data_IF_100491262567
#
_entry.id   IF_100491262567
#
_cell.length_a   1.000
_cell.length_b   1.000
_cell.length_c   1.000
_cell.angle_alpha   90.00
_cell.angle_beta   90.00
_cell.angle_gamma   90.00
#
_symmetry.space_group_name_H-M   'P 1'
#
loop_
_entity.id
_entity.type
_entity.pdbx_description
1 polymer ?
#
# COMPACT_ATOMS: atom_id res chain seq x y z
N UNK A 1 9.03 23.25 -1.92
CA UNK A 1 8.65 22.63 -3.41
C UNK A 1 7.12 22.61 -3.44
N UNK A 2 6.39 22.65 -4.71
CA UNK A 2 5.66 22.56 -5.00
C UNK A 2 4.49 21.67 -5.88
N UNK A 3 3.25 21.31 -5.56
CA UNK A 3 2.47 20.34 -6.13
C UNK A 3 2.78 20.01 -7.83
N UNK A 4 2.88 21.25 -8.55
CA UNK A 4 3.25 21.19 -9.92
C UNK A 4 4.25 20.47 -10.21
N UNK A 5 5.41 20.28 -9.42
CA UNK A 5 7.14 20.08 -9.73
C UNK A 5 6.47 18.54 -10.20
N UNK A 6 5.84 18.05 -9.17
CA UNK A 6 5.20 16.33 -9.23
C UNK A 6 4.47 15.94 -10.64
N UNK A 7 3.82 17.12 -11.56
CA UNK A 7 3.14 16.19 -13.06
C UNK A 7 3.80 16.45 -14.09
N UNK A 8 3.12 15.24 -14.17
CA UNK A 8 3.95 14.86 -16.01
C UNK A 8 2.56 13.80 -16.96
N UNK A 9 2.63 13.72 -17.75
CA UNK A 9 2.06 13.41 -19.13
C UNK A 9 2.22 11.44 -18.43
N UNK A 10 1.33 11.04 -18.76
CA UNK A 10 0.99 9.91 -17.64
C UNK A 10 -0.16 9.39 -18.72
N UNK A 11 0.37 8.78 -19.99
CA UNK A 11 -0.51 7.59 -20.98
C UNK A 11 -1.71 6.94 -20.67
N UNK A 12 -2.75 6.95 -20.45
CA UNK A 12 -3.65 6.26 -19.84
C UNK A 12 -3.27 4.72 -20.42
N UNK A 13 -2.99 4.16 -21.38
CA UNK A 13 -3.05 2.56 -22.03
C UNK A 13 -1.41 2.22 -20.72
N UNK A 14 -0.97 2.79 -20.23
CA UNK A 14 0.44 2.59 -19.40
C UNK A 14 -0.37 1.91 -17.82
N UNK A 15 -1.42 2.32 -18.02
CA UNK A 15 -2.00 2.07 -16.26
C UNK A 15 -2.17 0.32 -16.68
N UNK A 16 -1.55 -0.77 -15.41
CA UNK A 16 -2.36 -1.71 -15.59
C UNK A 16 -3.07 -2.04 -15.02
N UNK A 17 -4.18 -2.98 -15.58
CA UNK A 17 -4.98 -3.31 -15.09
C UNK A 17 -5.05 -4.66 -14.53
N UNK A 18 -3.68 -5.61 -15.11
CA UNK A 18 -3.75 -7.44 -14.88
C UNK A 18 -2.41 -6.96 -14.56
N UNK A 19 -1.73 -7.93 -13.63
CA UNK A 19 -0.25 -8.54 -13.52
C UNK A 19 0.51 -9.38 -14.45
N UNK A 20 1.77 -8.77 -13.97
CA UNK A 20 2.31 -9.88 -15.20
C UNK A 20 1.82 -11.13 -14.80
N UNK A 21 1.92 -11.87 -15.73
CA UNK A 21 1.39 -13.66 -15.54
C UNK A 21 2.93 -13.99 -14.52
N UNK A 22 3.96 -14.26 -14.16
CA UNK A 22 4.71 -14.52 -13.38
C UNK A 22 5.24 -13.38 -12.52
N UNK A 23 5.14 -12.93 -11.46
CA UNK A 23 5.23 -11.79 -10.45
C UNK A 23 6.70 -11.47 -11.07
N UNK A 24 7.67 -12.17 -10.68
CA UNK A 24 8.97 -11.59 -10.45
C UNK A 24 9.50 -11.82 -12.27
N UNK A 25 8.95 -11.28 -13.09
CA UNK A 25 9.31 -11.52 -14.63
C UNK A 25 8.19 -10.06 -15.09
N UNK A 26 8.02 -9.15 -14.57
CA UNK A 26 7.61 -7.86 -14.30
C UNK A 26 9.31 -7.17 -14.35
N UNK A 27 8.78 -5.85 -15.45
CA UNK A 27 9.91 -5.29 -15.51
C UNK A 27 10.82 -4.22 -14.28
N UNK A 28 12.04 -4.27 -14.39
CA UNK A 28 12.53 -3.43 -13.08
C UNK A 28 13.64 -2.35 -14.36
N UNK A 29 13.19 -1.38 -13.83
CA UNK A 29 14.51 -0.01 -13.72
C UNK A 29 15.35 0.52 -12.58
N UNK A 30 16.72 0.29 -12.66
CA UNK A 30 17.11 0.16 -12.10
C UNK A 30 18.13 1.68 -11.92
N UNK A 31 18.36 2.41 -10.87
CA UNK A 31 18.61 3.97 -10.56
C UNK A 31 19.52 4.15 -9.86
N UNK A 32 20.63 3.72 -10.27
CA UNK A 32 21.88 4.28 -9.53
C UNK A 32 22.06 6.02 -9.00
N UNK A 33 21.60 6.08 -8.06
CA UNK A 33 21.33 7.82 -7.51
C UNK A 33 23.07 8.13 -7.44
N UNK A 34 23.92 7.52 -6.88
CA UNK A 34 25.83 7.94 -7.27
C UNK A 34 26.23 8.49 -8.90
N UNK A 35 25.53 7.25 -9.27
CA UNK A 35 26.40 7.21 -10.74
C UNK A 35 25.41 7.82 -11.57
N UNK A 36 24.33 8.32 -11.45
CA UNK A 36 23.39 8.95 -12.22
C UNK A 36 22.84 8.04 -13.63
N UNK A 37 22.69 6.71 -13.27
CA UNK A 37 22.64 5.48 -14.64
C UNK A 37 21.32 5.15 -14.37
N UNK A 38 20.50 4.82 -15.38
CA UNK A 38 19.32 3.87 -15.77
C UNK A 38 19.52 2.51 -16.34
N UNK A 39 19.41 1.71 -15.57
CA UNK A 39 19.84 -0.15 -16.39
C UNK A 39 17.89 -0.30 -16.40
N UNK A 40 17.80 -1.41 -17.37
CA UNK A 40 16.32 -1.99 -17.57
C UNK A 40 17.20 -3.46 -17.28
N UNK A 41 16.03 -4.03 -16.70
CA UNK A 41 16.27 -5.51 -16.23
C UNK A 41 15.16 -6.13 -16.05
N UNK A 42 14.84 -7.02 -15.28
CA UNK A 42 13.30 -8.12 -14.96
C UNK A 42 13.57 -7.99 -13.70
N UNK A 43 12.73 -7.75 -12.71
CA UNK A 43 12.59 -8.11 -11.31
C UNK A 43 13.64 -9.10 -10.50
N UNK A 44 13.34 -9.93 -11.10
CA UNK A 44 13.97 -11.89 -10.56
C UNK A 44 15.80 -11.08 -10.81
N UNK A 45 15.93 -10.58 -11.51
CA UNK A 45 17.48 -10.07 -11.73
C UNK A 45 17.83 -9.16 -10.41
N UNK A 46 16.96 -8.59 -9.50
CA UNK A 46 17.42 -7.99 -8.26
C UNK A 46 18.25 -9.03 -7.47
N UNK A 47 18.15 -9.68 -7.42
CA UNK A 47 19.32 -10.77 -6.72
C UNK A 47 20.52 -10.58 -7.22
N UNK A 48 20.76 -9.90 -8.33
CA UNK A 48 22.22 -9.61 -8.48
C UNK A 48 22.90 -8.19 -7.77
N UNK A 49 21.85 -7.30 -7.23
CA UNK A 49 22.05 -5.87 -6.23
C UNK A 49 22.21 -6.09 -5.07
N UNK A 50 22.10 -7.67 -4.44
CA UNK A 50 22.09 -7.89 -2.87
C UNK A 50 23.11 -8.69 -2.74
N UNK A 51 23.89 -8.49 -1.76
CA UNK A 51 25.30 -9.46 -1.00
C UNK A 51 24.32 -9.91 0.64
N UNK A 52 25.43 -10.97 0.88
CA UNK A 52 25.51 -12.00 2.15
C UNK A 52 24.97 -10.55 3.17
N UNK A 53 24.21 -10.53 4.30
CA UNK A 53 23.76 -9.89 5.25
C UNK A 53 23.49 -8.87 4.96
N UNK A 54 23.19 -8.37 3.51
CA UNK A 54 22.14 -7.06 2.98
C UNK A 54 20.99 -7.58 4.01
N UNK A 55 19.93 -6.46 4.31
CA UNK A 55 18.76 -6.17 4.51
C UNK A 55 17.70 -5.54 3.98
N UNK A 56 16.33 -6.69 3.66
CA UNK A 56 15.51 -6.19 2.69
C UNK A 56 13.80 -6.07 3.34
N UNK A 57 13.62 -4.79 3.82
CA UNK A 57 12.38 -4.91 4.58
C UNK A 57 11.31 -4.50 3.85
N UNK A 58 10.55 -6.07 4.84
CA UNK A 58 9.02 -6.23 3.96
C UNK A 58 8.21 -6.02 4.41
N UNK A 59 6.36 -5.46 3.72
CA UNK A 59 5.54 -5.35 4.49
C UNK A 59 4.71 -6.53 5.08
N UNK A 60 4.57 -6.70 5.73
CA UNK A 60 3.50 -7.96 6.23
C UNK A 60 2.21 -8.08 6.00
N UNK A 61 1.54 -6.91 5.94
CA UNK A 61 0.10 -6.30 6.10
C UNK A 61 -0.82 -7.02 4.88
N UNK A 62 -1.66 -7.95 5.65
CA UNK A 62 -2.88 -8.19 4.67
C UNK A 62 -3.82 -7.58 3.93
N UNK A 63 -4.59 -7.49 2.93
CA UNK A 63 -5.15 -7.31 2.33
C UNK A 63 -6.71 -8.27 2.73
N UNK A 64 -8.01 -7.46 2.96
CA UNK A 64 -9.18 -8.25 3.34
C UNK A 64 -10.27 -8.09 2.56
N UNK A 65 -11.08 -8.40 2.22
CA UNK A 65 -12.35 -8.39 1.06
C UNK A 65 -12.89 -6.97 1.86
N UNK A 66 -12.84 -6.27 1.27
CA UNK A 66 -13.05 -4.52 1.79
C UNK A 66 -14.42 -3.90 1.04
N UNK A 67 -15.15 -4.61 -0.02
CA UNK A 67 -15.79 -4.46 -0.73
C UNK A 67 -16.91 -4.90 -0.55
N UNK A 68 -18.00 -4.33 0.15
CA UNK A 68 -19.39 -4.91 0.14
C UNK A 68 -20.58 -4.36 -0.70
N UNK A 69 -21.36 -5.46 -1.99
CA UNK A 69 -21.91 -5.03 -2.29
C UNK A 69 -23.57 -5.38 -1.89
N UNK A 70 -24.60 -4.31 -1.19
CA UNK A 70 -26.07 -4.55 -0.51
C UNK A 70 -27.26 -3.70 -1.43
N UNK A 71 -28.03 -3.76 -0.18
CA UNK A 71 -29.29 -3.22 -0.80
C UNK A 71 -29.71 -1.99 0.68
N UNK A 72 -30.28 -0.69 -0.12
CA UNK A 72 -30.61 -0.16 1.41
C UNK A 72 -32.18 -0.50 1.48
N UNK A 73 -32.42 -0.87 3.30
CA UNK A 73 -34.01 -0.71 3.55
C UNK A 73 -34.55 0.05 2.63
N UNK A 74 -36.26 -0.65 2.47
CA UNK A 74 -37.28 0.45 2.51
C UNK A 74 -37.65 0.59 0.90
N UNK A 75 -36.34 0.73 0.29
CA UNK A 75 -36.38 1.42 -1.26
C UNK A 75 -35.85 0.26 -2.29
N UNK A 76 -34.56 -0.95 -1.54
CA UNK A 76 -34.42 -2.04 -1.96
C UNK A 76 -32.77 -1.32 -3.19
N UNK A 77 -32.55 -0.21 -3.07
CA UNK A 77 -31.56 0.62 -3.73
C UNK A 77 -30.31 -0.37 -3.53
N UNK A 78 -29.80 -0.37 -4.88
CA UNK A 78 -28.44 -1.16 -4.52
C UNK A 78 -27.05 0.33 -3.99
N UNK A 79 -26.22 -0.62 -3.25
CA UNK A 79 -25.33 0.43 -2.21
C UNK A 79 -24.10 -0.09 -2.29
N UNK A 80 -23.03 0.55 -2.18
CA UNK A 80 -21.56 -0.14 -2.46
C UNK A 80 -21.15 0.80 -0.39
N UNK A 81 -20.53 -0.37 0.11
CA UNK A 81 -19.95 0.16 1.43
C UNK A 81 -18.51 -0.32 1.49
N UNK A 82 -17.70 0.63 1.70
CA UNK A 82 -15.82 0.14 1.45
C UNK A 82 -15.54 0.02 3.14
N UNK A 83 -14.95 -0.96 3.45
CA UNK A 83 -14.73 -1.01 5.10
C UNK A 83 -13.52 -0.31 4.84
N UNK A 84 -13.01 0.71 5.91
CA UNK A 84 -12.00 1.42 6.24
C UNK A 84 -11.49 0.41 7.23
N UNK A 85 -12.03 0.95 8.93
CA UNK A 85 -11.72 0.38 9.27
C UNK A 85 -12.44 -0.14 10.69
N UNK A 86 -12.01 -1.32 11.74
CA UNK A 86 -13.10 -1.38 12.65
C UNK A 86 -12.11 -0.65 14.29
N UNK A 87 -13.75 -0.34 14.55
CA UNK A 87 -13.40 0.71 15.36
C UNK A 87 -13.77 0.17 17.34
N UNK A 88 -14.84 -1.30 16.82
CA UNK A 88 -15.08 -1.74 18.16
C UNK A 88 -15.74 -2.39 17.70
N UNK A 89 -14.53 -3.75 17.90
CA UNK A 89 -15.10 -5.50 17.72
C UNK A 89 -16.37 -6.03 18.72
N UNK A 90 -16.25 -5.42 20.29
CA UNK A 90 -17.66 -6.37 20.88
C UNK A 90 -18.98 -5.88 20.19
N UNK A 91 -18.93 -4.03 19.65
CA UNK A 91 -20.19 -3.48 19.02
C UNK A 91 -19.93 -3.74 17.50
N UNK A 92 -18.77 -4.46 17.11
CA UNK A 92 -19.27 -4.69 15.42
C UNK A 92 -19.39 -3.23 14.90
N UNK A 93 -18.27 -2.09 15.33
CA UNK A 93 -18.24 -0.72 14.90
C UNK A 93 -17.30 -0.66 13.44
N UNK A 94 -17.34 0.18 12.28
CA UNK A 94 -16.94 -0.31 11.55
C UNK A 94 -17.00 1.72 11.11
N UNK A 95 -15.75 1.81 10.56
CA UNK A 95 -15.83 3.22 9.79
C UNK A 95 -15.69 3.19 7.97
N UNK A 96 -16.69 2.96 7.38
CA UNK A 96 -16.63 3.04 5.85
C UNK A 96 -16.41 3.80 5.13
N UNK A 97 -16.68 3.80 3.67
CA UNK A 97 -17.20 4.46 2.77
C UNK A 97 -18.07 4.36 2.39
N UNK A 98 -19.22 4.90 1.60
CA UNK A 98 -20.88 4.37 1.00
C UNK A 98 -20.81 4.99 -0.05
N UNK A 99 -21.46 4.14 -1.08
CA UNK A 99 -21.57 5.16 -2.82
C UNK A 99 -23.41 4.18 -3.07
N UNK A 100 -24.39 5.02 -3.12
CA UNK A 100 -24.98 6.46 -3.06
C UNK A 100 -24.81 7.24 -1.91
N UNK A 101 -23.62 8.18 -1.73
CA UNK A 101 -23.12 8.69 -0.36
C UNK A 101 -24.57 9.95 0.29
N UNK A 102 -25.04 9.98 -0.74
CA UNK A 102 -26.74 11.21 -0.67
C UNK A 102 -27.61 10.12 -0.03
N UNK A 103 -27.63 8.71 -0.50
CA UNK A 103 -28.94 8.41 0.09
C UNK A 103 -29.00 7.33 1.29
N UNK A 104 -28.00 7.11 1.67
CA UNK A 104 -27.01 6.64 2.91
C UNK A 104 -27.18 7.61 4.40
N UNK A 105 -28.25 8.02 5.19
CA UNK A 105 -28.18 8.24 6.00
C UNK A 105 -28.14 7.65 7.37
N UNK A 106 -28.15 8.29 8.38
CA UNK A 106 -27.99 8.00 9.97
C UNK A 106 -29.47 7.23 10.12
N UNK A 107 -29.61 5.93 10.97
CA UNK A 107 -31.05 4.82 11.09
C UNK A 107 -31.19 4.64 9.52
N UNK A 108 -30.58 4.35 8.59
CA UNK A 108 -30.80 3.55 7.68
C UNK A 108 -29.73 1.87 8.19
N UNK A 109 -30.91 1.29 7.63
CA UNK A 109 -29.98 -0.55 7.69
C UNK A 109 -30.29 -0.87 6.06
N UNK A 110 -28.84 -1.18 6.03
CA UNK A 110 -27.84 -1.97 4.62
C UNK A 110 -28.40 -3.00 5.02
N UNK A 111 -28.43 -3.87 3.95
CA UNK A 111 -28.45 -5.43 3.90
C UNK A 111 -28.00 -5.45 2.81
N UNK A 112 -27.11 -6.89 3.12
CA UNK A 112 -25.90 -7.98 2.64
C UNK A 112 -26.00 -9.52 2.30
N UNK A 113 -26.01 -9.32 1.04
CA UNK A 113 -26.06 -10.99 0.47
C UNK A 113 -27.73 -11.56 0.45
N UNK A 114 -27.92 -12.91 0.20
CA UNK A 114 -28.91 -13.48 0.21
C UNK A 114 -29.71 -13.83 1.50
N UNK A 115 -31.12 -13.76 1.44
CA UNK A 115 -31.65 -13.45 2.78
C UNK A 115 -31.37 -12.83 3.58
N UNK A 116 -30.40 -11.52 3.50
CA UNK A 116 -30.10 -10.35 4.42
C UNK A 116 -29.20 -11.19 5.70
N UNK A 117 -28.15 -12.08 4.87
CA UNK A 117 -27.25 -12.76 5.76
C UNK A 117 -26.32 -11.97 6.65
N UNK A 118 -26.28 -10.54 6.31
CA UNK A 118 -26.05 -9.55 6.62
C UNK A 118 -26.29 -8.38 6.86
N UNK A 119 -26.46 -7.74 7.97
CA UNK A 119 -27.57 -6.26 8.56
C UNK A 119 -26.18 -5.21 9.09
N UNK A 120 -26.45 -3.99 8.52
CA UNK A 120 -25.96 -2.70 9.29
C UNK A 120 -26.44 -1.90 9.43
N UNK A 121 -26.53 -0.84 10.38
CA UNK A 121 -27.19 0.34 10.37
C UNK A 121 -26.03 1.31 10.43
N UNK A 122 -26.62 2.34 9.37
CA UNK A 122 -25.68 3.64 9.65
C UNK A 122 -26.05 4.60 11.24
N UNK A 123 -24.90 4.62 12.02
CA UNK A 123 -24.45 5.19 12.94
C UNK A 123 -24.38 6.62 13.18
N UNK A 124 -23.68 6.92 12.02
CA UNK A 124 -23.15 8.31 12.45
C UNK A 124 -22.44 8.72 10.77
N UNK A 125 -22.42 9.91 10.43
CA UNK A 125 -21.47 10.56 9.54
C UNK A 125 -20.40 11.41 9.44
N UNK A 126 -19.34 10.45 9.16
CA UNK A 126 -17.78 11.26 9.33
C UNK A 126 -16.83 12.10 8.13
N UNK A 127 -17.30 11.77 7.18
CA UNK A 127 -17.06 12.47 6.28
C UNK A 127 -18.04 12.54 4.99
N UNK A 128 -17.81 13.52 3.65
CA UNK A 128 -19.00 13.62 3.07
C UNK A 128 -19.58 12.32 2.19
N UNK A 129 -18.73 10.99 2.02
CA UNK A 129 -18.84 9.85 1.62
C UNK A 129 -18.60 8.83 3.19
N UNK A 130 -18.27 9.16 4.24
CA UNK A 130 -17.95 8.73 5.32
C UNK A 130 -18.77 8.03 5.90
N UNK A 131 -19.44 6.85 7.11
CA UNK A 131 -20.15 6.30 7.57
C UNK A 131 -19.62 5.71 8.85
N UNK A 132 -19.83 5.63 9.94
CA UNK A 132 -19.74 4.39 11.20
C UNK A 132 -20.95 3.73 10.81
N UNK A 133 -20.76 2.65 10.78
CA UNK A 133 -21.95 1.31 10.78
C UNK A 133 -21.74 0.42 11.73
N UNK A 134 -22.98 0.34 12.53
CA UNK A 134 -22.69 -1.40 13.29
C UNK A 134 -23.21 -2.29 12.59
N UNK A 135 -22.61 -3.71 12.78
CA UNK A 135 -23.34 -5.04 12.15
C UNK A 135 -24.08 -5.46 12.93
N UNK A 136 -25.40 -5.81 12.65
CA UNK A 136 -26.52 -6.17 13.59
C UNK A 136 -26.02 -7.65 13.53
N UNK A 137 -25.56 -8.61 14.43
CA UNK A 137 -25.15 -10.05 14.16
C UNK A 137 -24.94 -10.95 15.23
N UNK A 138 -25.94 -11.73 15.57
CA UNK A 138 -25.57 -12.08 16.75
C UNK A 138 -25.18 -13.40 17.57
N UNK A 139 -24.35 -13.93 16.26
CA UNK A 139 -23.55 -14.35 16.16
C UNK A 139 -22.03 -14.47 17.12
N UNK A 140 -21.05 -15.16 17.21
CA UNK A 140 -19.76 -15.09 17.40
C UNK A 140 -19.12 -14.42 16.45
N UNK A 141 -18.03 -13.73 16.90
CA UNK A 141 -17.02 -12.47 15.68
C UNK A 141 -16.31 -13.22 14.97
N UNK A 142 -15.68 -14.32 15.15
CA UNK A 142 -15.69 -15.11 14.32
C UNK A 142 -16.59 -15.03 13.19
N UNK A 143 -17.50 -16.18 12.98
CA UNK A 143 -18.51 -15.76 12.47
C UNK A 143 -19.02 -15.08 11.50
N UNK A 144 -19.05 -13.59 12.15
CA UNK A 144 -19.09 -12.27 12.05
C UNK A 144 -18.04 -12.22 10.60
N UNK A 145 -16.81 -12.33 10.80
CA UNK A 145 -15.87 -12.00 10.22
C UNK A 145 -15.79 -12.94 8.86
N UNK A 146 -16.19 -13.80 9.38
CA UNK A 146 -16.36 -15.03 7.83
C UNK A 146 -17.48 -14.84 7.12
N UNK A 147 -18.39 -14.29 7.89
CA UNK A 147 -19.44 -13.63 6.06
C UNK A 147 -19.11 -12.44 6.04
N UNK A 148 -18.13 -11.07 6.62
CA UNK A 148 -17.71 -10.43 5.75
C UNK A 148 -16.91 -11.09 4.49
N UNK A 149 -15.67 -11.61 4.85
CA UNK A 149 -15.03 -12.45 3.63
C UNK A 149 -15.91 -13.04 2.91
N UNK A 150 -16.90 -13.59 3.00
CA UNK A 150 -18.09 -14.23 1.72
C UNK A 150 -18.47 -12.94 0.81
N UNK A 151 -19.13 -11.90 1.60
CA UNK A 151 -19.78 -11.01 1.39
C UNK A 151 -19.32 -10.03 0.92
N UNK A 152 -17.71 -10.37 0.63
CA UNK A 152 -16.45 -8.89 0.41
C UNK A 152 -16.05 -9.35 -0.90
N UNK A 153 -15.72 -8.15 -1.61
CA UNK A 153 -14.58 -8.60 -2.76
C UNK A 153 -13.23 -7.62 -2.47
N UNK A 154 -12.11 -7.91 -3.25
CA UNK A 154 -10.92 -7.51 -3.63
C UNK A 154 -10.94 -6.26 -3.72
N UNK A 155 -10.39 -5.48 -2.70
CA UNK A 155 -10.98 -3.76 -3.29
C UNK A 155 -9.59 -3.75 -4.20
N UNK A 156 -9.79 -3.47 -5.17
CA UNK A 156 -8.84 -3.26 -6.21
C UNK A 156 -8.86 -1.36 -6.93
N UNK A 157 -8.33 -1.11 -6.74
CA UNK A 157 -7.91 0.25 -7.23
C UNK A 157 -8.74 0.74 -8.24
N UNK A 158 -9.92 2.25 -8.07
CA UNK A 158 -10.77 2.39 -8.89
C UNK A 158 -10.13 2.46 -10.71
N UNK A 159 -9.24 2.78 -10.81
CA UNK A 159 -8.76 3.04 -12.18
C UNK A 159 -8.66 2.01 -13.31
N UNK A 160 -8.87 0.50 -12.38
CA UNK A 160 -8.80 -1.14 -12.84
C UNK A 160 -10.01 -0.69 -13.15
N UNK A 161 -10.82 -0.65 -14.70
CA UNK A 161 -11.74 -0.21 -14.92
C UNK A 161 -12.71 -1.74 -15.09
N UNK A 162 -12.21 -2.90 -14.81
CA UNK A 162 -12.74 -4.35 -15.48
C UNK A 162 -12.98 -4.77 -13.71
N UNK A 163 -14.01 -5.94 -13.99
CA UNK A 163 -14.45 -6.51 -12.99
C UNK A 163 -13.65 -7.28 -12.38
N UNK A 164 -13.26 -7.49 -10.53
CA UNK A 164 -12.70 -8.60 -9.52
C UNK A 164 -13.04 -9.76 -10.30
N UNK A 165 -11.72 -10.48 -10.37
CA UNK A 165 -11.63 -11.79 -11.24
C UNK A 165 -11.49 -12.95 -9.45
N UNK A 166 -11.27 -14.09 -10.36
CA UNK A 166 -11.20 -14.74 -8.89
C UNK A 166 -9.73 -15.02 -8.46
N UNK A 167 -8.73 -14.68 -9.55
CA UNK A 167 -7.36 -14.39 -9.17
C UNK A 167 -7.06 -13.36 -8.42
N UNK A 168 -7.31 -12.49 -8.39
CA UNK A 168 -7.50 -10.83 -7.87
C UNK A 168 -7.03 -11.31 -6.63
N UNK A 169 -7.91 -12.28 -5.65
CA UNK A 169 -7.69 -12.74 -4.05
C UNK A 169 -6.25 -12.98 -4.12
N UNK A 170 -5.70 -13.72 -4.60
CA UNK A 170 -4.29 -14.06 -4.41
C UNK A 170 -3.50 -13.10 -5.34
N UNK A 171 -3.85 -12.39 -6.15
CA UNK A 171 -2.49 -11.69 -7.24
C UNK A 171 -2.48 -10.37 -6.62
N UNK A 172 -3.74 -9.47 -5.75
CA UNK A 172 -3.92 -8.28 -5.47
C UNK A 172 -3.74 -8.64 -3.44
N UNK A 173 -2.27 -9.81 -3.11
CA UNK A 173 -1.85 -10.08 -2.16
C UNK A 173 -0.34 -10.33 -2.04
N UNK A 174 0.83 -9.65 -1.21
CA UNK A 174 2.05 -10.57 -1.31
C UNK A 174 2.26 -11.49 -0.40
N UNK A 175 3.23 -12.46 -1.26
CA UNK A 175 3.25 -13.63 -0.77
C UNK A 175 3.65 -14.16 0.53
N UNK A 176 3.90 -12.66 1.48
CA UNK A 176 4.39 -12.44 2.74
C UNK A 176 3.59 -12.23 3.53
N UNK A 177 2.23 -11.90 3.16
CA UNK A 177 1.34 -11.46 3.92
C UNK A 177 0.58 -12.14 5.10
N UNK A 178 0.76 -11.53 6.25
CA UNK A 178 0.76 -12.27 7.58
C UNK A 178 -0.77 -11.30 8.36
N UNK A 179 -0.50 -10.49 8.52
CA UNK A 179 -1.36 -9.12 9.45
C UNK A 179 -2.27 -8.41 8.68
N UNK A 180 -3.59 -9.19 8.89
CA UNK A 180 -4.70 -8.61 8.37
C UNK A 180 -5.11 -6.77 8.59
N UNK A 181 -5.34 -6.15 7.86
CA UNK A 181 -5.88 -4.88 8.43
C UNK A 181 -5.92 -3.80 7.22
N UNK A 182 -5.21 -4.42 6.22
CA UNK A 182 -5.25 -3.55 4.51
C UNK A 182 -6.06 -3.65 4.06
N UNK A 183 -6.76 -2.64 3.20
CA UNK A 183 -7.62 -1.79 2.45
C UNK A 183 -7.02 -1.55 0.75
N UNK A 184 -5.34 -1.99 1.02
CA UNK A 184 -4.89 -1.80 -0.45
C UNK A 184 -3.54 -2.84 -0.34
N UNK A 185 -2.84 -3.42 -1.47
CA UNK A 185 -1.75 -3.84 -0.96
C UNK A 185 -0.25 -3.39 -0.85
N UNK A 186 0.38 -3.52 -0.54
CA UNK A 186 1.80 -2.92 -0.70
C UNK A 186 2.94 -3.38 -2.09
N UNK A 187 2.08 -2.50 -3.18
CA UNK A 187 2.59 -2.83 -4.52
C UNK A 187 3.53 -3.42 -4.56
N UNK A 188 4.98 -2.66 -4.27
CA UNK A 188 5.85 -3.28 -4.63
C UNK A 188 6.38 -4.78 -3.99
N UNK A 189 5.76 -5.42 -2.96
CA UNK A 189 5.54 -6.69 -2.33
C UNK A 189 5.51 -7.63 -3.40
N UNK A 190 4.67 -6.94 -4.49
CA UNK A 190 3.10 -8.13 -5.79
C UNK A 190 4.34 -8.71 -6.43
N UNK A 191 5.48 -8.20 -6.84
CA UNK A 191 6.98 -8.65 -7.38
C UNK A 191 7.35 -9.86 -7.33
N UNK A 192 7.40 -10.27 -5.76
CA UNK A 192 8.35 -11.15 -5.29
C UNK A 192 7.57 -12.36 -5.10
N UNK A 193 8.35 -13.36 -6.27
CA UNK A 193 8.14 -14.93 -6.13
C UNK A 193 8.43 -15.86 -5.04
N UNK A 194 7.65 -16.73 -4.33
CA UNK A 194 8.52 -17.59 -3.47
C UNK A 194 9.55 -18.20 -3.89
N UNK A 195 9.97 -18.55 -4.84
CA UNK A 195 11.58 -18.67 -5.73
C UNK A 195 12.15 -17.74 -5.43
N UNK A 196 12.29 -16.49 -5.63
CA UNK A 196 12.91 -15.27 -5.44
C UNK A 196 13.19 -14.91 -4.19
N UNK A 197 12.04 -15.21 -3.37
CA UNK A 197 12.31 -14.83 -2.05
C UNK A 197 12.95 -16.13 -1.56
N UNK A 198 13.24 -17.12 -1.55
CA UNK A 198 14.04 -18.30 -1.27
C UNK A 198 15.44 -18.01 -1.77
N UNK A 199 15.66 -17.15 -2.88
CA UNK A 199 17.07 -17.05 -3.35
C UNK A 199 17.76 -16.42 -2.93
N UNK A 200 16.73 -15.25 -2.55
CA UNK A 200 17.49 -14.01 -1.27
C UNK A 200 17.85 -14.80 -0.36
N UNK A 201 17.13 -15.46 0.69
CA UNK A 201 17.58 -16.15 1.75
C UNK A 201 18.92 -17.12 1.77
N UNK A 202 18.62 -17.94 0.83
CA UNK A 202 19.79 -18.75 0.63
C UNK A 202 21.08 -17.67 0.36
N UNK A 203 20.99 -16.69 -0.14
CA UNK A 203 22.23 -15.74 -0.47
C UNK A 203 23.23 -14.75 1.12
N UNK A 204 22.08 -15.14 2.07
CA UNK A 204 21.96 -14.76 2.91
C UNK A 204 21.38 -13.14 3.44
N UNK A 205 20.77 -12.75 2.41
CA UNK A 205 19.87 -11.83 2.77
C UNK A 205 18.81 -11.87 3.63
N UNK A 206 18.75 -10.80 4.44
CA UNK A 206 17.90 -10.62 5.50
C UNK A 206 16.58 -10.23 5.16
N UNK A 207 15.50 -11.03 5.74
CA UNK A 207 14.43 -10.29 5.18
C UNK A 207 13.48 -9.60 6.69
N UNK A 208 13.94 -9.01 7.39
CA UNK A 208 12.65 -8.23 8.29
C UNK A 208 11.44 -7.91 7.73
N UNK A 209 10.47 -8.04 8.64
CA UNK A 209 8.70 -7.49 8.18
C UNK A 209 8.79 -6.68 9.33
N UNK A 210 7.83 -5.40 8.69
CA UNK A 210 7.24 -4.57 9.35
C UNK A 210 5.67 -4.78 8.65
N UNK A 211 5.01 -3.77 9.85
CA UNK A 211 3.52 -3.76 9.23
C UNK A 211 3.26 -2.44 9.23
N UNK A 212 2.95 -2.23 7.78
CA UNK A 212 1.58 -0.90 7.89
C UNK A 212 0.16 -1.23 7.03
N UNK A 213 -0.54 -1.08 7.65
CA UNK A 213 -2.14 -0.83 7.09
C UNK A 213 -2.43 -0.13 6.41
N UNK A 214 -2.13 -0.38 4.87
CA UNK A 214 -2.41 0.67 3.81
C UNK A 214 -4.07 0.99 3.94
N UNK A 215 -4.23 1.78 4.18
CA UNK A 215 -5.97 2.86 4.17
C UNK A 215 -5.89 3.23 2.23
N UNK A 216 -7.26 3.79 2.07
CA UNK A 216 -7.05 4.53 0.90
C UNK A 216 -6.48 6.17 0.88
N UNK A 217 -6.38 6.58 2.02
CA UNK A 217 -5.52 8.15 1.83
C UNK A 217 -4.15 8.19 1.13
N UNK A 218 -3.75 7.15 0.99
CA UNK A 218 -2.84 6.74 0.28
C UNK A 218 -2.73 7.47 -1.26
N UNK A 219 -3.91 6.44 -1.66
CA UNK A 219 -4.07 6.92 -3.02
C UNK A 219 -5.01 8.10 -3.91
N UNK A 220 -5.26 9.02 -2.88
CA UNK A 220 -5.82 10.64 -2.44
C UNK A 220 -5.09 11.05 -3.29
N UNK A 221 -5.40 11.75 -4.25
CA UNK A 221 -4.46 13.18 -4.66
C UNK A 221 -4.68 14.11 -4.12
N UNK A 222 -3.40 15.03 -3.84
CA UNK A 222 -2.86 15.83 -3.01
C UNK A 222 -3.48 17.14 -3.70
N UNK A 223 -4.34 18.45 -2.90
CA UNK A 223 -5.20 18.81 -3.83
C UNK A 223 -4.68 20.64 -3.37
N UNK A 224 -3.59 20.41 -2.70
CA UNK A 224 -2.90 21.52 -1.96
C UNK A 224 -1.86 22.04 -3.29
N UNK A 225 -1.54 23.19 -3.15
CA UNK A 225 -0.23 23.24 -4.15
C UNK A 225 1.24 23.36 -2.90
N UNK A 226 1.09 24.10 -2.03
CA UNK A 226 2.11 23.86 -0.91
C UNK A 226 1.77 22.72 -0.25
N UNK A 227 3.12 22.09 -0.75
CA UNK A 227 2.53 21.03 0.12
C UNK A 227 2.95 20.35 1.90
N UNK A 228 3.66 21.68 2.29
CA UNK A 228 3.80 22.09 3.85
C UNK A 228 2.26 21.62 4.11
N UNK A 229 0.79 22.03 3.48
CA UNK A 229 -0.17 22.25 3.87
C UNK A 229 -0.77 20.89 3.89
N UNK A 230 0.00 19.78 3.25
CA UNK A 230 -1.09 18.30 2.79
C UNK A 230 -0.96 17.47 4.19
N UNK A 231 -2.27 17.11 4.44
CA UNK A 231 -2.33 16.55 6.20
C UNK A 231 -2.36 14.72 5.28
N UNK A 232 -1.58 14.03 5.56
CA UNK A 232 -1.58 12.50 5.73
C UNK A 232 -2.96 12.22 6.15
N UNK A 233 -3.77 11.22 6.00
CA UNK A 233 -4.16 10.67 6.70
C UNK A 233 -3.13 9.72 7.47
N UNK A 234 -3.50 8.79 8.91
CA UNK A 234 -2.97 8.38 9.84
C UNK A 234 -3.09 6.87 9.31
N UNK A 235 -2.46 5.67 9.15
CA UNK A 235 -2.17 4.21 9.05
C UNK A 235 -1.43 3.67 10.23
N UNK A 236 -2.26 2.47 10.23
CA UNK A 236 -1.58 2.16 11.80
C UNK A 236 0.11 1.18 11.22
N UNK A 237 1.05 1.38 11.76
CA UNK A 237 2.11 0.75 11.93
C UNK A 237 2.70 -0.28 13.05
N UNK A 238 3.50 -1.32 12.72
CA UNK A 238 4.00 -1.96 13.61
C UNK A 238 5.65 -2.39 13.33
N UNK A 239 6.18 -2.32 14.15
CA UNK A 239 7.95 -3.08 14.52
C UNK A 239 7.81 -3.35 15.37
N UNK A 240 8.51 -5.03 15.08
CA UNK A 240 8.94 -5.35 16.41
C UNK A 240 10.11 -5.91 16.87
N UNK A 241 10.65 -5.82 17.66
CA UNK A 241 11.99 -5.90 18.96
C UNK A 241 12.99 -6.52 17.75
N UNK A 242 12.59 -7.80 17.21
CA UNK A 242 13.54 -8.44 16.08
C UNK A 242 14.13 -7.61 15.18
N UNK A 243 12.78 -7.43 14.42
CA UNK A 243 12.89 -6.67 13.02
C UNK A 243 13.85 -5.15 13.22
N UNK A 244 13.60 -4.77 14.47
CA UNK A 244 14.43 -3.41 14.82
C UNK A 244 15.95 -3.95 14.79
N UNK A 245 16.04 -5.11 15.97
CA UNK A 245 17.47 -5.51 15.61
C UNK A 245 18.14 -5.81 14.77
N UNK A 246 17.54 -6.38 13.84
CA UNK A 246 18.20 -7.03 12.22
C UNK A 246 18.52 -5.66 11.64
N UNK A 247 17.23 -4.89 11.10
CA UNK A 247 17.85 -3.78 10.26
C UNK A 247 19.18 -2.71 11.08
N UNK A 248 19.18 -2.34 12.76
CA UNK A 248 19.84 -1.29 13.14
C UNK A 248 21.30 -2.36 12.81
N UNK A 249 21.77 -3.37 12.65
CA UNK A 249 22.83 -4.82 12.44
C UNK A 249 23.48 -4.00 11.55
N UNK A 250 22.43 -4.65 10.13
CA UNK A 250 22.23 -4.18 8.62
C UNK A 250 22.82 -2.83 8.95
N UNK A 251 22.84 -1.39 9.49
CA UNK A 251 22.74 -0.29 9.24
C UNK A 251 24.10 -0.01 9.89
N UNK A 252 24.47 -0.92 11.29
CA UNK A 252 26.08 -0.57 11.85
C UNK A 252 26.76 -1.59 11.10
N UNK A 253 26.48 -2.21 10.31
CA UNK A 253 27.89 -2.72 9.41
C UNK A 253 27.70 -2.98 7.93
N UNK A 254 27.43 -1.38 7.50
CA UNK A 254 27.39 -0.29 6.43
C UNK A 254 26.71 -1.59 5.38
N UNK A 255 25.87 -2.07 5.78
CA UNK A 255 24.77 -3.48 4.71
C UNK A 255 23.85 -2.27 4.17
N UNK A 256 23.79 -2.84 2.74
CA UNK A 256 22.44 -2.59 1.77
C UNK A 256 21.03 -2.43 2.87
N UNK A 257 20.65 -1.55 3.24
CA UNK A 257 19.06 -1.80 4.07
C UNK A 257 17.91 -1.19 3.18
N UNK A 258 17.30 -2.30 2.34
CA UNK A 258 16.64 -1.95 1.21
C UNK A 258 15.14 -1.91 1.74
N UNK A 259 14.09 -0.81 1.59
CA UNK A 259 12.93 -0.51 1.68
C UNK A 259 11.90 -1.15 0.27
N UNK A 260 11.30 -2.66 0.92
CA UNK A 260 10.40 -2.71 0.18
C UNK A 260 8.85 -2.25 0.40
N UNK A 261 8.68 -0.84 -0.90
CA UNK A 261 7.57 -0.16 -1.16
C UNK A 261 8.26 1.03 -0.37
N UNK A 262 7.24 2.27 -0.71
CA UNK A 262 7.05 3.33 -0.22
C UNK A 262 6.18 3.56 1.40
N UNK A 263 5.64 2.00 1.85
CA UNK A 263 4.87 1.76 3.16
C UNK A 263 5.93 1.16 3.62
N UNK A 264 7.36 0.13 3.45
CA UNK A 264 7.75 0.38 4.31
C UNK A 264 8.78 1.15 4.96
N UNK A 265 9.18 1.92 3.36
CA UNK A 265 9.65 3.42 3.97
C UNK A 265 9.67 3.93 5.23
N UNK A 266 7.85 4.53 4.66
CA UNK A 266 7.14 5.21 5.43
C UNK A 266 7.23 4.76 7.19
N UNK A 267 7.26 3.20 7.02
CA UNK A 267 7.07 2.61 8.65
C UNK A 267 8.41 2.77 9.13
N UNK A 268 9.71 2.68 8.37
CA UNK A 268 10.91 2.66 9.39
C UNK A 268 11.05 4.29 9.51
N UNK A 269 11.06 4.95 8.72
CA UNK A 269 11.18 6.62 8.96
C UNK A 269 10.16 7.23 10.23
N UNK A 270 9.20 6.00 10.39
CA UNK A 270 8.28 6.95 11.79
C UNK A 270 8.85 6.80 12.56
N UNK A 271 10.20 6.28 13.21
CA UNK A 271 9.94 5.47 14.51
C UNK A 271 11.91 5.21 14.67
N UNK A 272 11.78 6.41 14.11
CA UNK A 272 13.41 7.09 14.22
C UNK A 272 14.25 7.39 15.67
N UNK A 273 15.06 7.16 15.99
CA UNK A 273 15.77 7.66 17.29
C UNK A 273 16.47 8.71 16.74
N UNK A 274 16.46 9.77 17.94
CA UNK A 274 17.93 10.60 17.93
C UNK A 274 19.05 10.04 17.42
N UNK A 275 19.24 8.95 17.53
CA UNK A 275 20.66 8.24 16.87
C UNK A 275 20.74 7.77 15.48
N UNK A 276 19.87 8.10 15.28
CA UNK A 276 19.82 7.38 13.61
C UNK A 276 19.57 6.31 13.50
N UNK A 277 18.79 5.24 14.39
CA UNK A 277 18.46 3.86 14.95
C UNK A 277 17.12 3.50 14.70
N UNK A 278 16.49 2.31 14.56
CA UNK A 278 15.27 2.32 13.97
C UNK A 278 14.92 1.73 15.73
N UNK A 279 13.70 2.15 16.65
CA UNK A 279 12.84 1.54 17.68
C UNK A 279 11.74 0.84 16.90
N UNK A 280 11.78 -0.06 17.72
CA UNK A 280 10.28 -0.65 18.22
C UNK A 280 9.35 -0.10 18.01
N UNK A 281 8.18 -0.13 17.51
CA UNK A 281 6.76 0.79 17.85
C UNK A 281 5.58 0.13 17.28
N UNK A 282 4.46 0.54 17.79
CA UNK A 282 3.14 -0.48 17.17
C UNK A 282 2.48 1.46 17.81
N UNK A 283 1.78 1.43 17.01
CA UNK A 283 0.79 2.85 16.65
C UNK A 283 0.47 3.24 15.10
N UNK A 284 0.59 4.84 15.20
CA UNK A 284 -0.47 5.62 14.12
C UNK A 284 0.72 6.23 13.50
N UNK A 285 0.91 6.72 12.20
CA UNK A 285 1.95 7.58 11.56
C UNK A 285 0.72 7.83 10.67
N UNK A 286 1.36 9.63 10.51
CA UNK A 286 0.73 10.45 9.53
C UNK A 286 1.44 11.21 8.32
N UNK A 287 3.25 10.45 8.67
CA UNK A 287 3.85 11.27 8.21
C UNK A 287 3.99 10.85 6.95
N UNK A 288 4.16 12.49 6.33
CA UNK A 288 4.35 12.82 5.03
C UNK A 288 5.97 12.97 4.67
N UNK A 289 6.47 12.47 3.86
CA UNK A 289 7.92 12.60 2.83
C UNK A 289 7.41 13.13 1.38
N UNK A 290 8.37 14.60 1.63
CA UNK A 290 8.55 15.06 0.27
C UNK A 290 9.66 16.03 0.69
N UNK A 291 10.46 16.06 -0.89
CA UNK A 291 11.37 17.03 -0.42
C UNK A 291 11.74 18.38 0.01
N UNK A 292 12.37 19.25 0.65
CA UNK A 292 13.79 18.58 1.14
C UNK A 292 13.96 16.98 2.28
N UNK A 293 14.15 15.86 2.06
CA UNK A 293 14.04 14.88 3.40
C UNK A 293 15.21 14.17 3.35
N UNK A 294 15.92 13.89 5.05
CA UNK A 294 16.85 13.10 4.88
C UNK A 294 16.32 11.59 5.55
N UNK A 295 16.95 10.51 4.78
CA UNK A 295 16.73 9.39 5.15
C UNK A 295 17.31 8.91 6.45
N UNK A 296 17.22 8.02 6.75
CA UNK A 296 18.20 8.02 8.49
C UNK A 296 18.18 6.09 8.36
N UNK A 297 17.78 5.35 7.70
CA UNK A 297 17.13 4.19 8.16
C UNK A 297 17.39 3.11 6.84
N UNK A 298 17.04 3.20 5.55
CA UNK A 298 17.49 2.45 4.20
C UNK A 298 17.92 3.43 3.46
N UNK A 299 19.15 2.68 2.81
CA UNK A 299 19.98 3.44 1.24
C UNK A 299 19.62 2.66 0.42
N UNK A 300 18.37 1.70 0.23
CA UNK A 300 18.29 1.87 -1.21
C UNK A 300 16.51 1.14 -1.08
N UNK A 301 16.00 1.93 -2.03
CA UNK A 301 14.52 1.50 -2.13
C UNK A 301 13.79 0.65 -3.60
N UNK A 302 13.14 -0.59 -2.96
CA UNK A 302 12.00 -0.55 -4.45
C UNK A 302 10.54 -0.21 -4.34
N UNK A 303 10.12 0.04 -5.74
CA UNK A 303 8.64 0.69 -5.54
C UNK A 303 8.47 0.93 -7.05
N UNK A 304 6.88 1.03 -7.06
CA UNK A 304 6.16 1.00 -8.40
C UNK A 304 6.56 1.79 -8.77
N UNK A 305 6.49 1.80 -10.23
CA UNK A 305 6.28 3.48 -11.31
C UNK A 305 4.67 4.35 -10.28
N UNK A 306 4.66 5.62 -10.20
CA UNK A 306 3.53 6.24 -9.22
C UNK A 306 3.02 7.44 -10.43
N UNK A 307 1.26 7.40 -9.44
CA UNK A 307 0.95 8.59 -10.43
C UNK A 307 1.44 10.24 -10.25
N UNK A 308 1.03 10.74 -11.55
CA UNK A 308 1.36 12.36 -11.09
C UNK A 308 0.83 12.91 -9.95
N UNK A 309 1.59 13.93 -9.23
CA UNK A 309 1.09 14.71 -7.83
C UNK A 309 0.63 13.80 -6.90
N UNK A 310 1.43 12.35 -7.22
CA UNK A 310 0.65 11.42 -5.74
C UNK A 310 1.82 11.45 -4.72
N UNK A 311 1.71 11.56 -3.50
CA UNK A 311 2.36 11.43 -1.91
C UNK A 311 3.49 10.16 -2.18
N UNK A 312 3.18 9.27 -2.82
CA UNK A 312 4.29 8.18 -3.41
C UNK A 312 5.43 8.90 -4.38
N UNK A 313 5.10 9.09 -5.56
CA UNK A 313 6.25 9.83 -6.27
C UNK A 313 6.86 11.16 -5.63
N UNK A 314 6.57 12.27 -4.37
CA UNK A 314 7.28 13.05 -4.10
C UNK A 314 7.97 12.21 -2.93
N UNK A 315 7.71 10.64 -2.25
CA UNK A 315 8.61 10.44 -1.53
C UNK A 315 9.82 10.20 -2.26
N UNK A 316 9.59 9.08 -3.47
CA UNK A 316 10.37 9.01 -4.80
C UNK A 316 11.30 9.73 -4.84
N UNK A 317 11.09 11.06 -5.06
CA UNK A 317 11.60 11.97 -5.79
C UNK A 317 12.59 12.85 -4.27
N UNK A 318 11.99 12.61 -3.20
CA UNK A 318 12.65 12.62 -1.50
C UNK A 318 14.13 12.07 -2.00
N UNK A 319 13.80 10.76 -1.50
CA UNK A 319 14.76 9.58 -2.47
C UNK A 319 16.12 10.04 -2.77
N UNK A 320 15.23 10.00 -4.24
CA UNK A 320 16.40 9.53 -5.43
C UNK A 320 16.76 10.80 -6.05
N UNK A 321 16.49 12.46 -5.75
CA UNK A 321 16.36 13.23 -5.94
C UNK A 321 15.32 13.93 -7.57
N UNK A 322 14.87 15.08 -6.87
CA UNK A 322 13.56 15.26 -8.32
C UNK A 322 13.86 15.42 -9.48
N UNK A 323 14.73 15.96 -10.15
CA UNK A 323 15.41 15.71 -11.36
C UNK A 323 15.55 14.36 -11.82
N UNK A 324 16.27 13.41 -11.10
CA UNK A 324 16.70 12.00 -11.76
C UNK A 324 15.63 11.48 -11.67
N UNK A 325 14.33 11.35 -10.90
CA UNK A 325 13.49 11.06 -10.91
C UNK A 325 12.43 11.24 -11.89
N UNK A 326 12.48 12.40 -12.52
CA UNK A 326 12.13 12.95 -13.45
C UNK A 326 12.58 12.54 -15.13
N UNK A 327 13.66 12.40 -15.15
CA UNK A 327 14.25 11.47 -15.95
C UNK A 327 13.89 10.20 -16.05
N UNK A 328 13.59 9.14 -15.13
CA UNK A 328 13.87 8.36 -14.84
C UNK A 328 12.26 8.02 -15.69
N UNK A 329 11.28 8.74 -14.81
CA UNK A 329 9.55 8.49 -15.68
C UNK A 329 9.96 9.12 -16.46
N UNK A 330 10.23 9.73 -17.71
CA UNK A 330 10.31 10.30 -18.67
C UNK A 330 10.79 9.42 -19.80
N UNK A 331 12.15 8.24 -19.07
CA UNK A 331 12.61 7.56 -20.45
C UNK A 331 11.05 6.03 -19.58
N UNK A 332 10.50 5.93 -18.92
CA UNK A 332 9.92 4.90 -18.09
C UNK A 332 8.90 4.72 -19.24
N UNK A 333 8.26 6.18 -19.29
CA UNK A 333 6.64 6.73 -20.67
C UNK A 333 7.44 6.14 -21.90
N UNK A 334 8.71 6.58 -22.21
CA UNK A 334 8.59 6.19 -23.49
C UNK A 334 9.35 4.78 -23.94
N UNK A 335 9.68 3.90 -22.79
CA UNK A 335 10.22 2.76 -23.05
C UNK A 335 8.81 1.99 -23.07
N UNK A 336 7.71 2.74 -22.48
CA UNK A 336 6.12 1.65 -22.56
C UNK A 336 6.32 0.92 -21.18
N UNK A 337 6.66 1.56 -19.74
CA UNK A 337 6.94 0.97 -18.77
C UNK A 337 5.71 0.88 -18.15
N UNK A 338 5.14 0.33 -17.65
CA UNK A 338 3.47 -0.10 -17.21
C UNK A 338 3.51 0.52 -15.75
N UNK A 339 2.45 1.37 -15.30
CA UNK A 339 2.16 2.28 -14.19
C UNK A 339 1.59 1.37 -13.25
N UNK A 340 1.45 1.83 -11.95
CA UNK A 340 1.06 1.95 -10.84
C UNK A 340 0.84 0.25 -9.89
N UNK A 341 -0.66 0.04 -9.70
CA UNK A 341 -0.30 -1.51 -8.29
C UNK A 341 -0.03 -2.57 -9.21
N UNK A 342 -0.78 -2.93 -10.52
CA UNK A 342 -0.07 -4.19 -11.22
C UNK A 342 1.04 -3.99 -12.50
N UNK A 343 1.32 -2.51 -12.28
CA UNK A 343 2.89 -2.07 -12.87
C UNK A 343 4.29 -2.64 -12.96
N UNK A 344 4.81 -1.99 -13.69
CA UNK A 344 6.72 -2.38 -13.12
C UNK A 344 7.22 -1.43 -12.32
N UNK A 345 8.15 -2.30 -11.74
CA UNK A 345 8.84 -1.62 -10.72
C UNK A 345 10.14 -0.50 -10.97
N UNK A 346 11.09 -0.12 -9.89
CA UNK A 346 12.41 0.58 -9.78
C UNK A 346 13.00 -0.23 -8.63
N UNK A 347 14.23 -0.28 -8.48
CA UNK A 347 15.38 -0.43 -7.54
C UNK A 347 16.44 0.78 -7.62
N UNK A 348 16.65 1.88 -6.30
CA UNK A 348 16.62 2.72 -6.59
C UNK A 348 18.17 2.41 -5.68
N UNK A 349 19.39 2.61 -6.21
CA UNK A 349 20.46 2.57 -5.14
C UNK A 349 21.40 3.56 -4.93
#
# INVERSE_FOLDING_TARGET
MKLSHFNFKLPEELLAEHPSDIRDESRLMVLDRKNQTIEHKLFKDIIDYFEEDDVMILNNTKVFPARLFGNKEKTGARIEVFLLRELNEEQRLWDVLVDPARKIRIGNKLYFGDDEMLVAEVIDNTTSRGRTLRFLYDGSYREFRRKLTELGETPLPKYIKRDVEPEDEERYQTIFAKKEGAVAAPTAGLHFSKHLLKRLEIKGVHLPEVTLHVGLGTFNPVEVEDLSKHKMDSEEIEILPDAADIINKGIANKRRVCAVGTTSMRTIESSVSSSGTLNPYSGWTNKFIFPPYEFSIANSMITNFHTPKSTLLMMVSAFAGHDFVKEAYDVAVKEKYRFYTYGDSMLII
#
